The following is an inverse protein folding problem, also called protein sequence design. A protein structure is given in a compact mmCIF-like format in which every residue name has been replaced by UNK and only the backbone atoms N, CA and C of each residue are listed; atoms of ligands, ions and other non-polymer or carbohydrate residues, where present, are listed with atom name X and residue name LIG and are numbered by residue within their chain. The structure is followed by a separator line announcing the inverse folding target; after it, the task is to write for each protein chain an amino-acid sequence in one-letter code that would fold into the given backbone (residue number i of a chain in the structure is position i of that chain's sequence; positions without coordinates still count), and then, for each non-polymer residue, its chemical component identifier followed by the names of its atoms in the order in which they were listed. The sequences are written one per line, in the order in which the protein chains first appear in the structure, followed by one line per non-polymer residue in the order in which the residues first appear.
data_IF_642189759479
#
_entry.id   IF_642189759479
#
_cell.length_a   1.000
_cell.length_b   1.000
_cell.length_c   1.000
_cell.angle_alpha   90.00
_cell.angle_beta   90.00
_cell.angle_gamma   90.00
#
_symmetry.space_group_name_H-M   'P 1'
#
loop_
_entity.id
_entity.type
_entity.pdbx_description
1 polymer ?
#
# COMPACT_ATOMS: atom_id res chain seq x y z
N UNK A 1 -12.05 9.05 -12.04
CA UNK A 1 -11.28 8.90 -10.57
C UNK A 1 -12.68 9.39 -10.15
N UNK A 2 -13.27 10.24 -10.30
CA UNK A 2 -14.73 9.99 -9.43
C UNK A 2 -15.79 8.47 -9.12
N UNK A 3 -15.98 8.04 -10.28
CA UNK A 3 -16.22 6.48 -10.31
C UNK A 3 -15.73 5.26 -9.97
N UNK A 4 -14.56 5.62 -9.58
CA UNK A 4 -13.65 4.25 -9.44
C UNK A 4 -13.62 3.25 -10.45
N UNK A 5 -14.10 3.22 -11.75
CA UNK A 5 -13.87 2.36 -12.94
C UNK A 5 -11.93 2.52 -12.67
N UNK A 6 -11.86 1.03 -12.69
CA UNK A 6 -10.49 0.24 -12.50
C UNK A 6 -10.41 -0.20 -14.04
N UNK A 7 -11.53 -0.24 -15.33
CA UNK A 7 -11.19 -0.44 -16.38
C UNK A 7 -11.13 1.15 -17.09
N UNK A 8 -11.29 1.96 -16.84
CA UNK A 8 -10.85 3.49 -17.09
C UNK A 8 -9.50 3.57 -16.96
N UNK A 9 -9.07 3.26 -18.35
CA UNK A 9 -7.65 3.90 -18.60
C UNK A 9 -7.17 5.86 -19.14
N UNK A 10 -5.90 6.09 -18.30
CA UNK A 10 -5.39 7.29 -18.36
C UNK A 10 -4.94 7.55 -19.82
N UNK A 11 -5.33 8.07 -20.60
CA UNK A 11 -4.14 8.21 -22.19
C UNK A 11 -2.99 8.24 -21.91
N UNK A 12 -1.81 7.22 -22.43
CA UNK A 12 -0.56 6.87 -22.05
C UNK A 12 -0.21 6.61 -20.86
N UNK A 13 -1.28 5.87 -19.62
CA UNK A 13 -0.60 5.65 -18.40
C UNK A 13 -1.22 4.15 -18.56
N UNK A 14 -1.82 4.11 -17.23
CA UNK A 14 -2.33 2.79 -17.22
C UNK A 14 -3.78 2.89 -16.73
N UNK A 15 -4.45 1.38 -16.35
CA UNK A 15 -6.14 1.52 -15.75
C UNK A 15 -5.78 0.70 -14.79
N UNK A 16 -6.61 0.92 -13.88
CA UNK A 16 -6.56 0.24 -12.16
C UNK A 16 -6.45 -1.13 -11.95
N UNK A 17 -6.86 -1.96 -13.11
CA UNK A 17 -6.67 -2.88 -12.92
C UNK A 17 -5.12 -3.68 -13.74
N UNK A 18 -4.44 -2.51 -14.67
CA UNK A 18 -2.91 -2.81 -14.90
C UNK A 18 -2.29 -2.65 -13.07
N UNK A 19 -2.68 -1.23 -12.87
CA UNK A 19 -2.09 -0.90 -11.64
C UNK A 19 -1.86 -1.89 -10.25
N UNK A 20 -2.84 -2.27 -10.43
CA UNK A 20 -3.59 -3.75 -9.23
C UNK A 20 -2.84 -4.42 -9.11
N UNK A 21 -2.67 -4.84 -10.62
CA UNK A 21 -1.54 -6.21 -11.52
C UNK A 21 -0.52 -6.00 -10.90
N UNK A 22 -0.02 -4.58 -11.34
CA UNK A 22 1.84 -4.64 -11.25
C UNK A 22 1.90 -4.19 -9.60
N UNK A 23 0.86 -3.79 -8.60
CA UNK A 23 1.31 -3.76 -7.54
C UNK A 23 1.46 -5.27 -6.77
N UNK A 24 0.44 -5.92 -7.17
CA UNK A 24 0.68 -7.62 -6.34
C UNK A 24 1.42 -8.46 -6.47
N UNK A 25 1.88 -8.59 -8.27
CA UNK A 25 3.16 -9.27 -8.78
C UNK A 25 4.46 -8.44 -8.08
N UNK A 26 4.33 -7.20 -7.99
CA UNK A 26 6.07 -7.15 -6.80
C UNK A 26 6.11 -6.96 -6.17
N UNK A 27 4.78 -6.95 -5.00
CA UNK A 27 4.51 -7.86 -3.55
C UNK A 27 4.95 -8.90 -3.48
N UNK A 28 4.68 -9.98 -4.82
CA UNK A 28 4.56 -11.51 -4.42
C UNK A 28 6.39 -11.73 -4.75
N UNK A 29 6.64 -10.80 -5.78
CA UNK A 29 8.29 -11.34 -5.78
C UNK A 29 8.95 -10.73 -4.92
N UNK A 30 8.43 -9.76 -4.05
CA UNK A 30 9.66 -9.46 -2.47
C UNK A 30 9.25 -10.30 -2.22
N UNK A 31 8.16 -10.67 -1.56
CA UNK A 31 7.79 -11.71 -0.38
C UNK A 31 9.21 -13.03 -1.12
N UNK A 32 8.58 -13.30 -2.23
CA UNK A 32 9.25 -15.02 -2.84
C UNK A 32 10.94 -14.40 -2.54
N UNK A 33 11.58 -13.57 -3.01
CA UNK A 33 13.26 -13.26 -2.69
C UNK A 33 13.52 -13.04 -1.15
N UNK A 34 12.51 -12.59 -0.72
CA UNK A 34 12.82 -12.49 1.13
C UNK A 34 12.08 -13.36 1.98
N UNK A 35 11.85 -14.42 1.35
CA UNK A 35 11.50 -16.10 2.67
C UNK A 35 12.22 -16.14 3.71
N UNK A 36 11.50 -15.40 4.40
CA UNK A 36 11.45 -15.74 6.28
C UNK A 36 12.38 -14.39 6.79
N UNK A 37 12.85 -13.41 5.67
CA UNK A 37 13.39 -12.01 6.22
C UNK A 37 11.96 -11.07 6.55
N UNK A 38 12.70 -9.73 7.08
CA UNK A 38 11.86 -8.60 7.18
C UNK A 38 12.64 -7.79 6.50
N UNK A 39 11.86 -6.86 5.21
CA UNK A 39 12.43 -5.51 4.36
C UNK A 39 11.47 -4.64 4.23
N UNK A 40 12.16 -3.51 4.11
CA UNK A 40 11.31 -2.43 4.10
C UNK A 40 11.09 -2.14 3.02
N UNK A 41 9.42 -1.56 2.28
CA UNK A 41 9.53 -1.48 1.19
C UNK A 41 8.77 0.44 1.10
N UNK A 42 9.29 1.08 0.34
CA UNK A 42 9.29 2.83 -0.03
C UNK A 42 7.86 2.94 -1.27
N UNK A 43 6.94 3.69 -0.61
CA UNK A 43 5.68 3.41 -1.56
C UNK A 43 5.12 4.51 -1.52
N UNK A 44 4.09 4.62 -2.68
CA UNK A 44 2.90 5.68 -2.07
C UNK A 44 1.44 5.49 -1.74
N UNK A 45 0.88 5.95 -1.54
CA UNK A 45 -0.77 6.07 -1.17
C UNK A 45 -1.37 4.85 -2.08
N UNK A 46 -1.66 4.99 -3.23
CA UNK A 46 -2.15 4.13 -4.53
C UNK A 46 -1.50 2.88 -4.04
N UNK A 47 -0.62 2.45 -4.07
CA UNK A 47 0.02 1.14 -3.36
C UNK A 47 -0.31 0.78 -2.12
N UNK A 48 -0.28 1.32 -1.54
CA UNK A 48 -1.09 1.23 0.04
C UNK A 48 -2.36 0.75 -0.19
N UNK A 49 -3.54 1.18 -0.98
CA UNK A 49 -4.61 1.03 -0.94
C UNK A 49 -4.40 0.01 -1.44
N UNK A 50 -3.69 -0.58 -2.38
CA UNK A 50 -4.07 -1.79 -2.87
C UNK A 50 -3.38 -3.45 -2.05
N UNK A 51 -2.57 -2.65 -1.13
CA UNK A 51 -1.75 -3.82 -0.18
C UNK A 51 -2.90 -3.90 0.63
N UNK A 52 -3.63 -3.03 1.11
CA UNK A 52 -4.98 -2.76 2.16
C UNK A 52 -5.93 -3.60 1.85
N UNK A 53 -6.16 -3.56 0.88
CA UNK A 53 -7.59 -4.22 0.33
C UNK A 53 -7.08 -5.51 0.20
N UNK A 54 -6.31 -6.10 -0.91
CA UNK A 54 -5.73 -6.93 -0.99
C UNK A 54 -5.58 -8.17 0.44
N UNK A 55 -4.65 -7.59 1.72
CA UNK A 55 -4.85 -8.27 2.49
C UNK A 55 -6.09 -8.04 3.46
N UNK A 56 -7.12 -7.24 3.23
CA UNK A 56 -8.43 -7.20 3.64
C UNK A 56 -9.71 -7.76 2.89
N UNK A 57 -9.39 -8.35 2.04
CA UNK A 57 -10.15 -8.98 0.92
C UNK A 57 -11.43 -8.16 0.27
N UNK A 58 -10.80 -6.88 0.23
CA UNK A 58 -11.88 -5.77 -0.11
C UNK A 58 -12.14 -5.85 -1.21
N UNK A 59 -13.69 -5.35 -2.04
CA UNK A 59 -13.39 -4.96 -3.57
C UNK A 59 -12.72 -3.50 -3.93
N UNK A 60 -12.67 -3.79 -5.00
CA UNK A 60 -11.79 -2.57 -5.57
C UNK A 60 -12.23 -1.25 -6.21
N UNK A 61 -13.69 -1.42 -6.33
CA UNK A 61 -14.72 -0.09 -6.34
C UNK A 61 -15.15 0.54 -4.69
N UNK A 62 -15.29 -0.18 -3.58
CA UNK A 62 -15.17 0.09 -2.27
C UNK A 62 -14.72 1.51 -2.18
N UNK A 63 -15.83 2.30 -1.06
CA UNK A 63 -15.20 3.32 -0.56
C UNK A 63 -13.73 3.36 0.11
N UNK A 64 -13.18 4.10 0.18
CA UNK A 64 -11.84 4.00 0.84
C UNK A 64 -12.25 4.75 2.70
N UNK A 65 -11.28 3.68 3.55
CA UNK A 65 -12.27 3.60 4.85
C UNK A 65 -10.79 3.53 5.79
N UNK A 66 -9.66 3.20 5.32
CA UNK A 66 -8.54 2.83 6.12
C UNK A 66 -7.86 4.53 5.89
N UNK A 67 -6.52 4.62 7.08
CA UNK A 67 -5.71 5.80 6.98
C UNK A 67 -4.96 5.70 6.33
N UNK A 68 -4.14 6.70 5.28
CA UNK A 68 -3.70 6.63 4.74
C UNK A 68 -2.31 8.39 5.15
N UNK A 69 -1.60 7.73 5.90
CA UNK A 69 -0.53 9.43 7.15
C UNK A 69 0.55 9.72 5.89
N UNK A 70 0.74 10.16 5.66
CA UNK A 70 2.72 10.16 5.12
C UNK A 70 3.51 10.28 6.25
N UNK A 71 4.23 9.48 5.34
CA UNK A 71 6.14 9.17 6.38
C UNK A 71 5.43 7.94 7.49
N UNK A 72 3.98 6.94 7.46
CA UNK A 72 3.40 6.37 8.20
C UNK A 72 4.26 5.06 7.94
N UNK A 73 4.56 4.25 9.19
CA UNK A 73 5.08 2.81 9.03
C UNK A 73 3.76 1.99 8.43
N UNK A 74 3.69 0.78 8.03
CA UNK A 74 2.49 0.20 7.78
C UNK A 74 3.30 -1.58 7.49
N UNK A 75 2.79 -2.42 8.48
CA UNK A 75 3.87 -3.73 8.73
C UNK A 75 2.56 -4.94 8.70
N UNK A 76 3.47 -5.81 7.31
CA UNK A 76 2.35 -7.15 7.16
C UNK A 76 3.07 -7.90 7.05
N UNK A 77 2.66 -9.51 7.38
CA UNK A 77 3.39 -10.34 6.92
C UNK A 77 2.95 -10.77 6.15
N UNK A 78 3.70 -11.16 5.19
CA UNK A 78 3.74 -12.01 3.35
C UNK A 78 4.00 -13.22 3.26
N UNK A 79 3.26 -14.10 2.70
CA UNK A 79 3.39 -15.06 2.30
C UNK A 79 3.44 -15.31 0.49
N UNK A 80 4.39 -15.79 0.29
CA UNK A 80 4.87 -15.58 -1.50
C UNK A 80 3.64 -16.15 -2.22
N UNK A 81 3.41 -17.76 -1.92
CA UNK A 81 2.55 -18.65 -2.86
C UNK A 81 1.58 -19.08 -2.60
N UNK A 82 0.22 -19.02 -2.78
CA UNK A 82 -0.27 -17.30 -3.37
C UNK A 82 -0.03 -16.21 -2.32
N UNK A 83 0.10 -15.40 -3.25
CA UNK A 83 0.25 -13.75 -2.38
C UNK A 83 -0.59 -13.90 -1.33
N UNK A 84 -0.42 -13.88 -0.15
CA UNK A 84 -1.11 -13.70 0.77
C UNK A 84 -0.43 -12.74 2.08
N UNK A 85 -1.58 -11.47 2.02
CA UNK A 85 -0.67 -10.26 3.01
C UNK A 85 -1.67 -10.31 4.56
N UNK A 86 -1.40 -10.02 5.34
CA UNK A 86 -2.18 -9.99 6.66
C UNK A 86 -0.99 -8.81 7.37
N UNK A 87 -2.49 -7.62 7.75
CA UNK A 87 -1.88 -6.45 8.11
C UNK A 87 -1.28 -6.77 9.80
N UNK A 88 -0.52 -6.31 10.08
CA UNK A 88 -0.12 -6.37 11.96
C UNK A 88 -0.36 -5.62 12.46
N UNK A 89 0.23 -4.31 11.45
CA UNK A 89 0.18 -2.90 11.89
C UNK A 89 -0.41 -2.14 11.01
N UNK A 90 -0.90 -0.70 11.22
CA UNK A 90 -1.11 0.25 10.15
C UNK A 90 -1.41 1.63 10.11
N UNK A 91 -0.91 2.45 9.44
CA UNK A 91 -0.33 3.87 9.55
C UNK A 91 0.07 4.32 10.90
N UNK A 92 0.92 3.63 11.17
CA UNK A 92 1.99 3.92 12.64
C UNK A 92 2.81 5.36 12.74
N UNK A 93 2.77 6.69 13.05
CA UNK A 93 3.30 7.70 12.95
C UNK A 93 3.79 7.83 14.60
N UNK A 94 4.17 7.31 15.13
CA UNK A 94 4.35 7.05 16.76
C UNK A 94 5.78 8.11 16.85
N UNK A 95 7.01 7.65 15.61
CA UNK A 95 7.74 8.29 15.23
C UNK A 95 8.14 9.84 14.68
N UNK A 96 6.95 10.16 14.36
CA UNK A 96 6.77 11.30 14.16
C UNK A 96 6.29 12.07 15.16
N UNK A 97 5.79 11.72 16.34
CA UNK A 97 5.50 12.09 17.55
C UNK A 97 6.81 13.41 18.59
N UNK A 98 7.53 12.69 18.06
CA UNK A 98 9.09 12.90 18.87
C UNK A 98 9.90 13.65 17.91
N UNK A 99 9.57 13.51 16.04
CA UNK A 99 9.94 14.61 15.55
C UNK A 99 9.10 16.06 15.70
N UNK A 100 10.42 16.95 16.33
CA UNK A 100 10.00 18.20 16.40
C UNK A 100 10.03 19.14 15.02
N UNK A 101 9.28 19.44 14.40
CA UNK A 101 9.47 20.31 13.37
C UNK A 101 10.18 20.91 13.09
N UNK A 102 11.37 20.80 12.42
CA UNK A 102 12.10 22.01 12.36
C UNK A 102 11.46 23.48 11.66
N UNK A 103 10.35 23.74 11.25
CA UNK A 103 9.53 24.48 10.85
C UNK A 103 9.29 25.81 11.94
N UNK A 104 9.88 26.55 12.11
CA UNK A 104 9.66 27.88 12.83
C UNK A 104 8.73 28.50 13.55
N UNK A 105 8.69 28.97 14.95
CA UNK A 105 8.54 30.23 15.44
C UNK A 105 8.34 31.19 14.10
N UNK A 106 7.47 31.72 14.12
CA UNK A 106 7.16 33.59 13.14
C UNK A 106 6.78 33.77 13.82
#
# INVERSE_FOLDING_TARGET
WRARDVDWRIPGGESGTEFIGRVLEAMQEIAAANAGRTVAVVTHGGVLDVIYRNARALAWDAPREHLMLNASINRLQAQPEPLRLQIIDWADVAHLEQSRDELAAS
#
